data_IF_428603993213
#
_entry.id   IF_428603993213
#
_cell.length_a   1.000
_cell.length_b   1.000
_cell.length_c   1.000
_cell.angle_alpha   90.00
_cell.angle_beta   90.00
_cell.angle_gamma   90.00
#
_symmetry.space_group_name_H-M   'P 1'
#
loop_
_entity.id
_entity.type
_entity.pdbx_description
1 polymer ?
#
# COMPACT_ATOMS: atom_id res chain seq x y z
N UNK A 1 44.46 27.20 -19.40
CA UNK A 1 45.78 26.53 -19.16
C UNK A 1 45.90 25.94 -17.71
N UNK A 2 45.39 25.52 -17.09
CA UNK A 2 46.59 24.57 -15.81
C UNK A 2 46.34 23.40 -15.79
N UNK A 3 47.25 22.29 -16.52
CA UNK A 3 46.88 21.26 -16.18
C UNK A 3 47.30 20.40 -14.96
N UNK A 4 46.65 19.69 -14.19
CA UNK A 4 47.11 18.67 -13.39
C UNK A 4 47.04 17.39 -13.55
N UNK A 5 47.91 16.54 -13.10
CA UNK A 5 48.59 15.39 -13.39
C UNK A 5 47.86 14.22 -12.35
N UNK A 6 47.86 12.97 -13.97
CA UNK A 6 47.42 11.57 -13.31
C UNK A 6 48.33 11.24 -11.61
N UNK A 7 48.14 10.37 -10.85
CA UNK A 7 48.58 9.98 -10.14
C UNK A 7 47.77 7.94 -10.38
N UNK A 8 48.74 7.29 -10.82
CA UNK A 8 48.48 5.96 -10.62
C UNK A 8 49.67 5.28 -9.28
N UNK A 9 48.81 4.17 -8.30
CA UNK A 9 49.53 3.49 -7.67
C UNK A 9 49.06 2.48 -7.88
N UNK A 10 49.99 1.31 -8.90
CA UNK A 10 50.18 -0.17 -8.66
C UNK A 10 50.73 -0.75 -7.07
N UNK A 11 49.63 -1.93 -6.66
CA UNK A 11 50.90 -2.30 -5.63
C UNK A 11 50.33 -3.97 -5.74
N UNK A 12 51.37 -4.55 -5.92
CA UNK A 12 51.66 -5.90 -6.20
C UNK A 12 50.58 -7.48 -5.52
N UNK A 13 50.62 -8.20 -5.65
CA UNK A 13 50.34 -9.64 -5.37
C UNK A 13 50.97 -10.46 -4.19
N UNK A 14 49.97 -11.43 -3.46
CA UNK A 14 51.17 -12.62 -3.01
C UNK A 14 49.84 -13.60 -3.20
N UNK A 15 50.65 -14.61 -3.46
CA UNK A 15 50.24 -16.18 -3.88
C UNK A 15 50.36 -17.09 -3.05
N UNK A 16 49.45 -17.53 -2.33
CA UNK A 16 49.97 -18.70 -1.30
C UNK A 16 49.63 -19.92 -1.57
N UNK A 17 50.50 -20.92 -1.51
CA UNK A 17 50.71 -22.72 -2.29
C UNK A 17 49.60 -23.60 -1.65
N UNK A 18 49.16 -24.16 -2.40
CA UNK A 18 48.80 -25.43 -2.03
C UNK A 18 48.59 -26.47 -0.67
N UNK A 19 47.73 -27.16 -0.68
CA UNK A 19 47.48 -28.43 0.99
C UNK A 19 46.90 -29.69 -0.08
N UNK A 20 47.48 -30.58 -1.04
CA UNK A 20 46.64 -31.94 -1.40
C UNK A 20 46.86 -32.95 -0.26
N UNK A 21 45.50 -33.66 -0.05
CA UNK A 21 45.62 -34.58 0.93
C UNK A 21 44.24 -35.56 0.51
N UNK A 22 44.57 -36.93 0.11
CA UNK A 22 44.50 -37.65 -0.59
C UNK A 22 43.47 -38.78 -0.03
N UNK A 23 42.50 -39.55 -0.57
CA UNK A 23 41.99 -40.86 -0.35
C UNK A 23 40.94 -41.16 0.33
N UNK A 24 39.93 -41.69 -0.06
CA UNK A 24 38.92 -42.60 0.69
C UNK A 24 37.79 -42.90 0.27
N UNK A 25 37.42 -43.86 -1.05
CA UNK A 25 35.96 -44.27 -1.50
C UNK A 25 35.91 -45.38 -0.77
N UNK A 26 34.56 -45.83 -0.12
CA UNK A 26 33.49 -46.89 0.08
C UNK A 26 32.15 -45.98 -0.46
N UNK A 27 31.60 -47.22 -1.72
CA UNK A 27 30.25 -47.27 -2.06
C UNK A 27 29.49 -47.38 -0.85
N UNK A 28 28.23 -46.56 -0.95
CA UNK A 28 26.85 -46.53 -0.51
C UNK A 28 26.04 -46.38 -1.48
N UNK A 29 24.65 -47.45 -1.51
CA UNK A 29 24.03 -47.80 -2.23
C UNK A 29 22.59 -46.62 -1.88
N UNK A 30 21.97 -46.62 -3.12
CA UNK A 30 21.13 -45.63 -3.12
C UNK A 30 19.67 -46.23 -2.02
N UNK A 31 19.43 -45.63 -1.32
CA UNK A 31 18.24 -45.53 -0.30
C UNK A 31 17.30 -44.44 -0.41
N UNK A 32 16.07 -45.40 -0.78
CA UNK A 32 14.75 -44.48 -1.38
C UNK A 32 14.41 -43.77 0.46
N UNK A 33 14.28 -42.54 -0.04
CA UNK A 33 14.12 -41.83 1.02
C UNK A 33 12.50 -41.71 0.80
N UNK A 34 11.76 -41.75 2.23
CA UNK A 34 10.55 -41.41 2.20
C UNK A 34 9.84 -39.76 1.33
N UNK A 35 9.22 -39.98 0.62
CA UNK A 35 8.60 -38.52 -0.04
C UNK A 35 8.04 -37.51 0.80
N UNK A 36 8.66 -36.50 0.80
CA UNK A 36 8.45 -35.13 1.70
C UNK A 36 7.01 -34.60 1.81
N UNK A 37 6.60 -34.48 3.21
CA UNK A 37 5.21 -34.43 3.10
C UNK A 37 5.18 -32.52 2.62
N UNK A 38 4.67 -32.21 1.96
CA UNK A 38 5.15 -30.85 2.39
C UNK A 38 4.77 -29.54 3.41
N UNK A 39 5.61 -29.19 4.41
CA UNK A 39 5.40 -28.43 5.56
C UNK A 39 4.69 -27.69 5.07
N UNK A 40 3.36 -26.84 5.09
CA UNK A 40 2.89 -25.66 5.15
C UNK A 40 3.58 -25.12 6.22
N UNK A 41 4.66 -23.84 7.02
CA UNK A 41 5.01 -23.37 7.04
C UNK A 41 3.94 -22.19 7.71
N UNK A 42 3.01 -22.34 8.29
CA UNK A 42 2.23 -21.67 9.18
C UNK A 42 3.88 -20.50 9.75
N UNK A 43 3.44 -19.53 9.57
CA UNK A 43 4.40 -18.65 9.69
C UNK A 43 3.99 -17.93 11.28
N UNK A 44 4.10 -18.36 12.53
CA UNK A 44 3.41 -17.61 13.73
C UNK A 44 3.84 -16.39 13.12
N UNK A 45 2.53 -15.85 14.12
CA UNK A 45 2.81 -14.03 14.27
C UNK A 45 3.99 -13.34 14.47
N UNK A 46 4.74 -13.13 13.35
CA UNK A 46 5.74 -12.31 12.95
C UNK A 46 5.90 -10.42 13.95
N UNK A 47 7.06 -10.14 14.14
CA UNK A 47 7.08 -8.99 15.23
C UNK A 47 6.27 -7.74 14.55
N UNK A 48 5.47 -7.12 15.25
CA UNK A 48 4.41 -6.28 14.92
C UNK A 48 5.51 -5.07 14.33
N UNK A 49 5.21 -4.92 13.12
CA UNK A 49 5.57 -4.03 11.96
C UNK A 49 5.49 -2.69 12.31
N UNK A 50 6.42 -1.58 12.71
CA UNK A 50 6.20 -0.39 12.80
C UNK A 50 6.24 0.51 11.52
N UNK A 51 4.87 1.22 11.42
CA UNK A 51 4.99 1.85 10.37
C UNK A 51 5.82 3.19 10.37
N UNK A 52 6.30 4.16 9.27
CA UNK A 52 6.34 4.85 9.10
C UNK A 52 5.64 6.62 9.34
N UNK A 53 5.91 7.49 10.24
CA UNK A 53 5.46 8.37 10.28
C UNK A 53 5.67 9.67 9.62
N UNK A 54 5.49 10.33 8.54
CA UNK A 54 6.05 11.47 8.23
C UNK A 54 5.84 12.90 8.98
N UNK A 55 6.54 13.06 9.50
CA UNK A 55 6.90 13.96 10.35
C UNK A 55 6.34 15.91 9.95
N UNK A 56 6.25 15.59 8.13
CA UNK A 56 5.87 17.25 7.39
C UNK A 56 4.74 16.69 6.84
N UNK A 57 3.74 15.10 7.56
CA UNK A 57 2.33 15.11 6.83
C UNK A 57 1.82 16.18 6.60
N UNK A 58 0.70 16.71 5.97
CA UNK A 58 -0.11 17.94 6.09
C UNK A 58 -0.97 17.83 7.38
N UNK A 59 -0.96 16.99 8.34
CA UNK A 59 -1.76 17.07 9.58
C UNK A 59 -0.54 17.44 10.52
N UNK A 60 0.40 17.15 10.34
CA UNK A 60 1.42 17.46 11.00
C UNK A 60 2.15 18.59 11.11
N UNK A 61 2.04 19.10 9.94
CA UNK A 61 1.99 21.11 9.50
C UNK A 61 1.20 21.57 10.17
N UNK A 62 -0.61 21.10 9.82
CA UNK A 62 -1.19 21.98 10.33
C UNK A 62 -1.04 21.90 12.39
N UNK A 63 -0.98 21.10 12.78
CA UNK A 63 -0.76 20.68 14.45
C UNK A 63 0.10 21.95 14.71
N UNK A 64 1.53 22.48 13.97
CA UNK A 64 2.37 22.84 14.06
C UNK A 64 2.06 24.57 13.89
N UNK A 65 0.73 25.03 12.85
CA UNK A 65 0.92 26.35 12.21
C UNK A 65 -0.50 26.44 13.81
N UNK A 66 -1.03 25.52 13.56
CA UNK A 66 -2.31 25.67 15.30
C UNK A 66 -1.81 26.17 16.54
N UNK A 67 -0.82 25.59 16.99
CA UNK A 67 0.49 25.67 17.96
C UNK A 67 0.59 27.31 18.25
N UNK A 68 1.60 27.65 16.67
CA UNK A 68 1.67 29.10 16.70
C UNK A 68 0.82 29.93 16.64
N UNK A 69 -0.22 29.65 16.33
CA UNK A 69 -1.69 30.72 16.09
C UNK A 69 -2.55 30.61 17.65
N UNK A 70 -1.94 29.99 18.52
CA UNK A 70 -2.64 29.80 20.20
C UNK A 70 -3.78 29.18 19.97
N UNK A 71 -4.10 27.67 19.04
CA UNK A 71 -5.12 26.99 18.68
C UNK A 71 -4.63 25.80 18.83
N UNK A 72 -4.85 25.78 20.44
CA UNK A 72 -3.71 24.65 21.41
C UNK A 72 -4.68 23.50 21.29
N UNK A 73 -6.13 23.68 21.41
CA UNK A 73 -6.96 22.52 21.84
C UNK A 73 -6.90 21.74 20.31
N UNK A 74 -6.88 22.73 19.33
CA UNK A 74 -7.18 21.59 17.90
C UNK A 74 -6.03 21.31 17.58
N UNK A 75 -5.03 22.13 17.60
CA UNK A 75 -3.39 21.24 17.31
C UNK A 75 -3.31 20.04 18.42
N UNK A 76 -4.10 19.38 19.49
CA UNK A 76 -3.94 18.38 20.07
C UNK A 76 -5.01 17.39 19.53
N UNK A 77 -6.09 17.55 18.99
CA UNK A 77 -6.59 16.65 18.19
C UNK A 77 -6.02 16.72 16.92
N UNK A 78 -5.78 17.21 16.11
CA UNK A 78 -4.47 17.20 15.05
C UNK A 78 -3.56 16.48 15.70
N UNK A 79 -2.92 16.35 16.39
CA UNK A 79 -1.94 15.28 16.88
C UNK A 79 -2.63 13.85 16.68
N UNK A 80 -4.23 13.70 16.70
CA UNK A 80 -4.56 11.65 16.82
C UNK A 80 -4.24 11.16 15.49
N UNK A 81 -4.03 12.65 14.41
CA UNK A 81 -3.84 11.88 12.90
C UNK A 81 -2.32 12.16 12.71
N UNK A 82 -1.33 13.34 13.12
CA UNK A 82 -0.05 14.12 12.45
C UNK A 82 0.85 12.99 13.27
N UNK A 83 0.56 12.08 14.40
CA UNK A 83 1.06 11.37 15.02
C UNK A 83 0.99 9.86 14.62
N UNK A 84 0.32 9.41 13.62
CA UNK A 84 0.02 7.90 12.69
C UNK A 84 0.62 8.04 11.47
N UNK A 85 1.05 6.74 11.15
CA UNK A 85 1.57 6.27 9.72
C UNK A 85 0.06 6.70 8.93
N UNK A 86 0.42 7.06 7.37
CA UNK A 86 -0.19 7.43 6.92
C UNK A 86 0.10 6.82 5.16
N UNK A 87 -0.26 6.26 4.33
CA UNK A 87 -0.08 6.13 2.96
C UNK A 87 0.17 7.34 2.02
N UNK A 88 1.66 7.61 1.30
CA UNK A 88 1.97 8.34 0.19
C UNK A 88 0.95 7.55 -0.87
N UNK A 89 0.47 8.81 -1.22
CA UNK A 89 -0.34 8.47 -2.67
C UNK A 89 0.97 9.03 -4.01
N UNK A 90 1.17 8.13 -4.66
CA UNK A 90 1.67 8.44 -6.13
C UNK A 90 0.77 8.20 -7.13
N UNK A 91 0.71 9.41 -7.43
CA UNK A 91 -0.52 9.78 -8.42
C UNK A 91 0.16 10.45 -10.12
N UNK A 92 0.82 11.07 -10.03
CA UNK A 92 2.09 11.48 -10.51
C UNK A 92 3.16 11.13 -11.47
N UNK A 93 3.47 11.99 -12.41
CA UNK A 93 4.39 11.02 -13.50
C UNK A 93 6.24 10.81 -12.61
N UNK A 94 5.78 11.51 -11.89
CA UNK A 94 7.03 11.53 -11.16
C UNK A 94 7.50 10.41 -9.92
N UNK A 95 7.47 9.01 -10.09
CA UNK A 95 7.01 8.08 -9.06
C UNK A 95 8.91 8.00 -8.30
N UNK A 96 9.74 8.05 -9.32
CA UNK A 96 10.86 7.28 -8.91
C UNK A 96 11.33 8.48 -7.75
N UNK A 97 11.93 9.50 -7.51
CA UNK A 97 12.19 10.29 -6.61
C UNK A 97 11.85 9.96 -5.49
N UNK A 98 10.04 10.06 -5.36
CA UNK A 98 9.17 10.20 -4.07
C UNK A 98 9.35 8.91 -3.46
N UNK A 99 9.26 7.87 -4.03
CA UNK A 99 9.32 6.63 -3.45
C UNK A 99 10.82 6.75 -2.74
N UNK A 100 11.39 6.52 -3.43
CA UNK A 100 12.91 6.57 -2.80
C UNK A 100 13.19 7.50 -1.48
N UNK A 101 12.54 8.62 -1.76
CA UNK A 101 12.46 9.77 -0.46
C UNK A 101 12.36 8.90 0.73
N UNK A 102 10.65 8.61 0.20
CA UNK A 102 9.92 8.19 1.04
C UNK A 102 10.53 7.24 2.19
N UNK A 103 10.46 6.25 1.02
CA UNK A 103 11.21 4.32 1.45
C UNK A 103 12.79 4.57 2.24
N UNK A 104 13.25 5.74 2.23
CA UNK A 104 14.56 5.93 2.35
C UNK A 104 14.31 6.00 4.22
N UNK A 105 13.67 7.52 4.22
CA UNK A 105 13.14 8.14 5.48
C UNK A 105 12.39 6.68 6.37
N UNK A 106 11.92 6.23 5.96
CA UNK A 106 11.29 5.55 6.84
C UNK A 106 12.62 3.89 7.44
N UNK A 107 13.14 3.89 6.07
CA UNK A 107 14.59 2.80 6.61
C UNK A 107 15.37 3.19 7.58
N UNK A 108 15.76 4.49 7.42
CA UNK A 108 16.46 5.11 8.68
C UNK A 108 16.05 5.05 9.97
N UNK A 109 14.83 4.92 10.00
CA UNK A 109 14.30 4.76 11.27
C UNK A 109 14.11 3.18 11.56
N UNK A 110 14.59 2.30 11.18
CA UNK A 110 14.11 1.26 10.74
C UNK A 110 12.59 0.83 11.16
N UNK A 111 11.96 1.71 9.74
CA UNK A 111 10.01 1.48 9.75
C UNK A 111 9.68 1.13 8.64
N UNK A 112 8.48 1.03 8.78
CA UNK A 112 7.81 -0.18 6.63
C UNK A 112 7.34 1.56 6.45
N UNK A 113 7.31 1.45 5.02
CA UNK A 113 6.74 2.64 4.47
C UNK A 113 4.98 2.12 3.92
N UNK A 114 4.56 3.00 3.69
CA UNK A 114 3.07 2.57 3.09
C UNK A 114 2.76 3.53 1.86
N UNK A 115 2.70 2.78 0.53
CA UNK A 115 2.41 3.66 -0.81
C UNK A 115 1.54 2.92 -1.33
N UNK A 116 0.76 4.12 -2.12
CA UNK A 116 -0.14 3.91 -3.07
C UNK A 116 0.42 4.13 -4.24
N UNK A 117 0.29 3.12 -5.05
CA UNK A 117 0.63 2.93 -6.50
C UNK A 117 -0.79 3.78 -7.60
N UNK A 118 -1.10 5.20 -8.16
CA UNK A 118 -2.50 5.18 -8.64
C UNK A 118 -2.14 5.97 -9.49
N UNK A 119 -1.94 5.53 -10.66
CA UNK A 119 -1.57 5.83 -11.50
C UNK A 119 -2.20 5.18 -12.95
N UNK A 120 -2.83 4.32 -12.99
CA UNK A 120 -3.50 3.44 -13.91
C UNK A 120 -4.21 4.43 -14.93
N UNK A 121 -3.89 4.57 -16.24
CA UNK A 121 -5.03 4.97 -17.63
C UNK A 121 -6.11 4.94 -16.76
N UNK A 122 -7.27 5.98 -17.39
CA UNK A 122 -8.28 6.44 -16.96
C UNK A 122 -9.03 5.81 -15.90
N UNK A 123 -8.30 6.01 -14.91
CA UNK A 123 -8.17 6.33 -13.61
C UNK A 123 -9.19 6.80 -12.86
N UNK A 124 -9.80 6.79 -12.22
CA UNK A 124 -11.11 7.07 -11.25
C UNK A 124 -12.52 7.24 -12.22
N UNK A 125 -12.37 6.35 -13.31
CA UNK A 125 -13.21 6.06 -14.47
C UNK A 125 -13.83 7.61 -14.99
N UNK A 126 -12.41 8.67 -14.95
CA UNK A 126 -12.55 10.01 -14.69
C UNK A 126 -13.67 11.00 -14.27
N UNK A 127 -13.90 10.17 -13.35
CA UNK A 127 -14.25 11.26 -11.86
C UNK A 127 -13.63 12.14 -10.97
N UNK A 128 -13.92 12.21 -9.76
CA UNK A 128 -13.00 13.16 -9.31
C UNK A 128 -11.52 13.17 -8.84
N UNK A 129 -11.10 12.01 -8.75
CA UNK A 129 -9.84 11.55 -9.18
C UNK A 129 -9.19 11.36 -10.80
N UNK A 130 -10.01 11.41 -11.31
CA UNK A 130 -9.50 11.46 -13.05
C UNK A 130 -8.37 11.27 -13.58
N UNK A 131 -7.65 10.90 -14.47
CA UNK A 131 -5.75 10.92 -14.45
C UNK A 131 -5.97 9.75 -14.97
N UNK A 132 -4.22 9.43 -14.76
CA UNK A 132 -3.20 8.39 -14.58
C UNK A 132 -2.42 8.46 -16.24
N UNK A 133 -1.99 7.11 -16.11
CA UNK A 133 -0.85 7.35 -17.65
C UNK A 133 -1.63 7.75 -19.08
N UNK A 134 -1.23 8.02 -19.79
CA UNK A 134 -1.81 8.04 -20.80
C UNK A 134 -2.22 7.04 -21.93
N UNK A 135 -1.14 6.19 -21.16
CA UNK A 135 -1.81 4.85 -22.05
C UNK A 135 -0.86 3.42 -21.44
N UNK A 136 -1.19 2.09 -22.08
CA UNK A 136 -0.71 1.31 -21.10
C UNK A 136 0.76 1.26 -20.80
N UNK A 137 1.73 1.61 -21.83
CA UNK A 137 3.28 1.82 -22.29
C UNK A 137 3.53 2.78 -21.08
N UNK A 138 3.10 4.25 -21.41
CA UNK A 138 3.10 4.95 -20.02
C UNK A 138 3.30 4.48 -18.32
N UNK A 139 2.36 3.84 -18.31
CA UNK A 139 1.87 3.38 -17.07
C UNK A 139 3.01 2.21 -16.32
N UNK A 140 3.39 1.32 -17.93
CA UNK A 140 4.35 0.07 -17.55
C UNK A 140 5.85 1.16 -16.96
N UNK A 141 5.92 2.16 -17.66
CA UNK A 141 7.72 2.45 -17.54
C UNK A 141 7.33 3.38 -16.22
N UNK A 142 5.91 3.86 -15.68
CA UNK A 142 5.50 4.60 -14.41
C UNK A 142 5.71 3.40 -13.36
N UNK A 143 5.37 2.48 -13.36
CA UNK A 143 5.69 1.33 -12.35
C UNK A 143 7.30 0.70 -12.25
N UNK A 144 7.98 0.62 -13.49
CA UNK A 144 9.26 0.26 -13.50
C UNK A 144 9.93 1.26 -12.67
N UNK A 145 9.41 2.68 -13.18
CA UNK A 145 10.47 4.08 -12.00
C UNK A 145 9.94 3.81 -10.24
N UNK A 146 8.96 3.74 -10.08
CA UNK A 146 8.12 3.43 -9.07
C UNK A 146 9.46 1.89 -8.25
N UNK A 147 9.44 0.70 -8.41
CA UNK A 147 9.93 -0.17 -8.31
C UNK A 147 11.35 -0.20 -8.08
N UNK A 148 12.07 0.97 -8.85
CA UNK A 148 13.47 1.23 -8.90
C UNK A 148 13.55 2.38 -7.23
N UNK A 149 12.25 2.93 -7.59
CA UNK A 149 12.44 3.73 -6.29
C UNK A 149 12.05 2.86 -4.66
N UNK A 150 11.80 2.08 -4.81
CA UNK A 150 11.88 0.98 -3.81
C UNK A 150 13.14 0.36 -3.39
N UNK A 151 13.83 0.20 -4.63
CA UNK A 151 14.78 -0.88 -4.58
C UNK A 151 14.99 -1.94 -3.39
N UNK A 152 15.54 -2.22 -2.38
CA UNK A 152 15.66 -3.51 -1.44
C UNK A 152 14.42 -3.13 0.10
N UNK A 153 14.33 -1.75 0.16
CA UNK A 153 13.49 -1.47 1.34
C UNK A 153 12.26 -1.63 1.59
N UNK A 154 11.92 -1.66 2.43
CA UNK A 154 10.57 -2.53 3.42
C UNK A 154 9.26 -1.53 2.90
N UNK A 155 8.66 -1.82 2.21
CA UNK A 155 6.83 -1.32 2.15
C UNK A 155 6.14 -1.88 1.83
N UNK A 156 5.16 -1.54 1.96
CA UNK A 156 3.64 -1.75 2.04
C UNK A 156 3.00 -1.68 0.92
N UNK A 157 2.28 -1.76 -0.80
CA UNK A 157 2.17 -1.09 -1.61
C UNK A 157 0.83 -1.36 -1.74
N UNK A 158 0.27 -0.07 -1.92
CA UNK A 158 -1.46 -0.66 -2.60
C UNK A 158 -1.36 -0.46 -3.87
N UNK A 159 -1.73 -1.26 -4.78
CA UNK A 159 -2.05 -1.08 -6.13
C UNK A 159 -3.07 -0.70 -6.67
N UNK A 160 -3.81 0.44 -6.62
CA UNK A 160 -4.36 0.75 -7.79
C UNK A 160 -5.78 0.96 -7.34
N UNK A 161 -6.10 1.69 -6.12
CA UNK A 161 -7.51 1.89 -5.16
C UNK A 161 -8.39 1.97 -6.87
N UNK A 162 -9.36 1.36 -6.61
CA UNK A 162 -11.09 1.42 -7.72
C UNK A 162 -10.67 0.45 -8.63
N UNK A 163 -9.24 0.37 -9.08
CA UNK A 163 -9.38 -0.26 -10.29
C UNK A 163 -9.72 -1.20 -11.01
N UNK A 164 -9.83 -2.18 -9.89
CA UNK A 164 -10.73 -4.29 -10.20
C UNK A 164 -11.99 -3.29 -9.77
N UNK A 165 -12.22 -2.35 -9.21
CA UNK A 165 -13.79 -2.47 -8.62
C UNK A 165 -14.41 -1.95 -9.71
N UNK A 166 -14.25 -0.58 -10.38
CA UNK A 166 -15.17 0.16 -11.17
C UNK A 166 -14.95 -0.76 -12.61
N UNK A 167 -14.33 -1.37 -12.89
CA UNK A 167 -13.76 -2.76 -14.21
C UNK A 167 -15.10 -3.41 -14.05
N UNK A 168 -15.36 -4.20 -12.62
CA UNK A 168 -16.38 -4.99 -12.65
C UNK A 168 -17.78 -4.33 -12.47
N UNK A 169 -18.01 -3.22 -12.20
CA UNK A 169 -18.84 -2.18 -12.26
C UNK A 169 -18.93 -1.60 -13.35
N UNK A 170 -18.63 -1.71 -14.60
CA UNK A 170 -18.83 -1.27 -15.98
C UNK A 170 -18.27 0.08 -16.01
N UNK A 171 -17.28 0.07 -15.85
CA UNK A 171 -16.33 2.04 -16.29
C UNK A 171 -16.29 1.36 -17.68
N UNK A 172 -16.87 2.58 -18.45
CA UNK A 172 -17.04 2.62 -19.82
C UNK A 172 -15.90 2.87 -20.48
N UNK A 173 -15.08 3.69 -20.22
CA UNK A 173 -13.92 3.83 -20.28
C UNK A 173 -12.71 3.55 -20.12
N UNK A 174 -13.07 2.06 -20.15
CA UNK A 174 -12.18 0.68 -19.44
C UNK A 174 -12.10 -0.37 -20.25
N UNK A 175 -10.86 -1.09 -21.17
CA UNK A 175 -10.71 -2.25 -21.78
C UNK A 175 -10.73 -3.07 -20.78
N UNK A 176 -11.57 -4.14 -20.02
CA UNK A 176 -11.23 -5.14 -19.34
C UNK A 176 -9.73 -5.91 -18.79
N UNK A 177 -9.63 -6.33 -19.88
CA UNK A 177 -8.34 -7.17 -20.77
C UNK A 177 -7.06 -6.48 -20.56
N UNK A 178 -7.33 -5.09 -21.04
CA UNK A 178 -6.07 -4.01 -20.94
C UNK A 178 -5.91 -3.76 -19.40
N UNK A 179 -6.97 -3.41 -18.71
CA UNK A 179 -6.77 -2.96 -17.15
C UNK A 179 -6.79 -4.24 -16.14
N UNK A 180 -6.63 -5.53 -16.71
CA UNK A 180 -6.31 -6.55 -15.79
C UNK A 180 -4.74 -6.96 -16.01
N UNK A 181 -4.22 -6.87 -17.46
CA UNK A 181 -3.06 -6.51 -18.15
C UNK A 181 -2.05 -6.22 -17.21
N UNK A 182 -2.59 -5.03 -17.11
CA UNK A 182 -1.55 -3.68 -16.52
C UNK A 182 -0.95 -3.87 -14.65
N UNK A 183 -2.41 -4.56 -14.16
CA UNK A 183 -2.49 -4.45 -13.19
C UNK A 183 -1.31 -5.65 -12.79
N UNK A 184 -1.67 -6.92 -13.62
CA UNK A 184 -0.51 -8.02 -13.51
C UNK A 184 0.89 -7.77 -13.44
N UNK A 185 0.90 -6.83 -14.49
CA UNK A 185 2.28 -6.40 -14.54
C UNK A 185 2.84 -5.27 -13.39
N UNK A 186 2.37 -4.60 -12.92
CA UNK A 186 2.48 -4.01 -11.67
C UNK A 186 2.50 -4.91 -10.71
N UNK A 187 2.29 -5.83 -10.51
CA UNK A 187 2.44 -6.50 -9.30
C UNK A 187 3.74 -7.39 -9.63
N UNK A 188 3.78 -8.21 -10.79
CA UNK A 188 4.77 -8.68 -11.12
C UNK A 188 6.32 -7.56 -10.89
N UNK A 189 6.45 -6.67 -11.04
CA UNK A 189 7.69 -5.94 -11.50
C UNK A 189 7.41 -5.46 -9.80
N UNK A 190 6.62 -5.07 -8.91
CA UNK A 190 6.72 -4.65 -8.19
C UNK A 190 7.39 -6.15 -7.05
N UNK A 191 6.61 -7.29 -7.10
CA UNK A 191 7.27 -8.26 -6.77
C UNK A 191 8.73 -8.54 -6.58
N UNK A 192 9.45 -8.25 -7.67
CA UNK A 192 11.24 -8.60 -8.15
C UNK A 192 11.57 -7.29 -6.87
N UNK A 193 11.22 -6.60 -5.98
CA UNK A 193 11.37 -5.66 -4.68
C UNK A 193 11.68 -6.69 -3.53
N UNK A 194 12.19 -7.17 -2.88
CA UNK A 194 12.50 -8.74 -1.74
C UNK A 194 11.82 -7.79 -0.99
N UNK A 195 11.60 -6.53 -0.34
CA UNK A 195 11.02 -5.77 1.09
C UNK A 195 9.78 -5.53 0.37
N UNK A 196 9.36 -5.87 -0.43
CA UNK A 196 7.69 -5.06 -0.84
C UNK A 196 6.81 -6.14 -0.84
N UNK A 197 5.89 -6.15 -0.11
CA UNK A 197 4.73 -6.30 0.35
C UNK A 197 3.19 -5.62 -0.71
N UNK A 198 3.10 -6.52 -1.50
CA UNK A 198 1.85 -5.83 -2.31
C UNK A 198 0.82 -6.62 -2.22
N UNK A 199 -1.20 -5.38 -2.23
CA UNK A 199 -1.96 -5.45 -2.26
C UNK A 199 -2.48 -4.84 -3.34
N UNK A 200 -3.22 -5.96 -4.33
CA UNK A 200 -4.53 -5.05 -5.25
C UNK A 200 -5.47 -4.78 -4.65
N UNK A 201 -5.72 -3.30 -4.79
CA UNK A 201 -7.49 -3.33 -4.51
C UNK A 201 -8.78 -3.64 -4.92
N UNK A 202 -9.53 -4.67 -3.24
CA UNK A 202 -10.44 -5.21 -4.18
C UNK A 202 -11.99 -4.65 -3.66
N UNK A 203 -11.65 -3.34 -3.66
CA UNK A 203 -13.39 -2.58 -3.26
C UNK A 203 -13.99 -2.66 -1.64
N UNK A 204 -14.88 -2.56 -1.94
CA UNK A 204 -15.59 -2.44 -0.27
C UNK A 204 -17.10 -3.36 -0.48
N UNK A 205 -17.16 -4.10 0.63
CA UNK A 205 -18.72 -5.01 1.08
C UNK A 205 -19.89 -4.08 0.69
N UNK A 206 -19.95 -2.53 0.47
CA UNK A 206 -21.22 -1.74 0.00
C UNK A 206 -21.05 -1.55 -1.21
N UNK A 207 -19.87 -1.62 -1.73
CA UNK A 207 -19.70 -1.74 -3.05
C UNK A 207 -20.12 -2.33 -4.30
N UNK A 208 -19.80 -3.79 -3.90
CA UNK A 208 -19.52 -5.13 -4.65
C UNK A 208 -19.70 -6.16 -3.46
N UNK A 209 -20.53 -6.18 -3.05
CA UNK A 209 -21.49 -7.23 -1.54
C UNK A 209 -21.03 -8.15 -2.26
N UNK A 210 -21.35 -8.62 -3.44
CA UNK A 210 -20.70 -10.31 -3.89
C UNK A 210 -19.65 -10.57 -4.52
N UNK A 211 -18.77 -10.87 -3.34
CA UNK A 211 -17.27 -11.24 -3.61
C UNK A 211 -16.84 -12.15 -4.92
N UNK A 212 -17.90 -13.21 -5.13
CA UNK A 212 -17.61 -13.91 -6.26
C UNK A 212 -17.32 -13.05 -7.90
N UNK A 213 -17.89 -11.99 -7.95
CA UNK A 213 -17.67 -11.22 -9.15
C UNK A 213 -16.40 -10.37 -9.15
N UNK A 214 -15.40 -10.68 -7.96
CA UNK A 214 -14.28 -10.24 -7.77
C UNK A 214 -12.98 -11.29 -7.91
N UNK A 215 -13.32 -12.53 -8.03
CA UNK A 215 -12.41 -13.73 -8.28
C UNK A 215 -11.74 -13.60 -9.29
N UNK A 216 -12.28 -13.34 -10.81
CA UNK A 216 -12.39 -13.90 -12.06
C UNK A 216 -10.99 -12.36 -11.79
N UNK A 217 -11.62 -11.48 -11.98
CA UNK A 217 -11.03 -10.38 -12.67
C UNK A 217 -9.21 -10.02 -11.28
N UNK A 218 -9.36 -10.29 -9.99
CA UNK A 218 -8.38 -10.50 -8.99
C UNK A 218 -7.24 -11.40 -9.85
N UNK A 219 -7.74 -12.40 -10.33
CA UNK A 219 -7.16 -13.74 -10.72
C UNK A 219 -6.24 -13.13 -11.92
N UNK A 220 -6.58 -12.59 -12.99
CA UNK A 220 -6.55 -12.06 -14.27
C UNK A 220 -5.40 -10.79 -14.01
N UNK A 221 -5.81 -9.88 -12.80
CA UNK A 221 -4.96 -9.07 -12.63
C UNK A 221 -3.58 -9.36 -11.56
N UNK A 222 -3.29 -11.08 -11.30
CA UNK A 222 -2.09 -11.12 -10.78
C UNK A 222 -2.37 -11.14 -9.23
N UNK A 223 -3.38 -11.88 -8.63
CA UNK A 223 -3.35 -11.99 -7.14
C UNK A 223 -2.55 -12.89 -6.77
N UNK A 224 -2.79 -13.99 -7.64
CA UNK A 224 -1.75 -15.40 -7.15
C UNK A 224 -0.33 -15.03 -6.50
N UNK A 225 0.13 -13.60 -7.19
CA UNK A 225 1.53 -13.22 -7.27
C UNK A 225 1.89 -12.11 -5.95
N UNK A 226 0.40 -11.71 -6.04
CA UNK A 226 0.75 -10.52 -4.96
C UNK A 226 0.40 -11.13 -3.47
N UNK A 227 1.17 -10.22 -2.63
CA UNK A 227 0.63 -10.58 -0.78
C UNK A 227 -0.69 -10.67 -0.52
N UNK A 228 -1.71 -10.10 -1.13
CA UNK A 228 -2.93 -10.07 -0.90
C UNK A 228 -3.86 -9.39 -1.55
N UNK A 229 -4.80 -8.98 -0.91
CA UNK A 229 -5.81 -7.90 -1.49
C UNK A 229 -5.64 -6.61 -0.49
N UNK A 230 -6.10 -5.66 -0.86
CA UNK A 230 -6.51 -4.27 0.24
C UNK A 230 -8.20 -4.24 -0.19
N UNK A 231 -8.13 -3.62 0.99
CA UNK A 231 -9.95 -3.16 1.12
C UNK A 231 -10.62 -2.20 2.18
N UNK A 232 -11.31 -1.56 1.64
CA UNK A 232 -12.28 -0.09 2.05
C UNK A 232 -10.96 1.07 1.71
N UNK A 233 -10.48 1.14 0.97
CA UNK A 233 -9.47 2.11 0.27
C UNK A 233 -10.30 3.51 0.02
N UNK A 234 -10.14 4.48 1.05
CA UNK A 234 -11.20 5.75 1.03
C UNK A 234 -12.37 5.63 1.25
N UNK A 235 -13.04 4.45 2.05
CA UNK A 235 -14.25 4.13 2.07
C UNK A 235 -14.26 4.40 3.74
N UNK A 236 -15.77 3.57 3.83
CA UNK A 236 -16.08 3.97 5.60
C UNK A 236 -17.05 3.15 6.36
N UNK A 237 -16.39 1.69 5.84
CA UNK A 237 -16.85 0.52 6.06
C UNK A 237 -16.70 -0.18 7.56
N UNK A 238 -17.36 -0.45 8.77
CA UNK A 238 -16.49 -1.11 9.71
C UNK A 238 -15.13 -2.01 9.87
N UNK A 239 -14.64 -2.21 9.96
CA UNK A 239 -13.71 -3.46 10.65
C UNK A 239 -14.19 -4.64 10.28
N UNK A 240 -15.36 -4.44 11.38
CA UNK A 240 -16.05 -5.79 10.97
C UNK A 240 -16.56 -6.16 9.97
N UNK A 241 -17.43 -5.24 9.16
CA UNK A 241 -17.66 -5.25 7.91
C UNK A 241 -16.89 -6.17 6.95
N UNK A 242 -15.22 -5.18 6.79
CA UNK A 242 -14.54 -5.30 5.86
C UNK A 242 -13.67 -6.05 6.08
N UNK A 243 -14.01 -7.12 7.70
CA UNK A 243 -12.67 -8.09 7.91
C UNK A 243 -14.07 -9.66 7.91
N UNK A 244 -15.49 -9.20 7.67
CA UNK A 244 -16.21 -10.73 7.19
C UNK A 244 -16.30 -10.82 5.40
N UNK A 245 -15.95 -9.52 4.73
CA UNK A 245 -16.07 -9.48 3.38
C UNK A 245 -15.35 -10.20 3.23
N UNK A 246 -13.65 -9.57 3.71
CA UNK A 246 -12.59 -10.30 3.24
C UNK A 246 -12.08 -11.52 3.03
N UNK A 247 -12.73 -12.00 4.67
CA UNK A 247 -12.84 -13.48 4.62
C UNK A 247 -13.33 -14.83 3.93
N UNK A 248 -14.37 -13.71 3.42
CA UNK A 248 -15.23 -14.66 2.31
C UNK A 248 -14.58 -14.80 0.87
N UNK A 249 -14.01 -13.63 0.43
CA UNK A 249 -12.29 -13.25 -0.93
C UNK A 249 -11.59 -14.18 -0.55
N UNK A 250 -10.83 -14.04 0.52
CA UNK A 250 -9.67 -14.93 1.12
C UNK A 250 -10.25 -16.55 0.46
N UNK A 251 -11.40 -16.58 1.46
CA UNK A 251 -11.73 -18.16 1.02
C UNK A 251 -11.33 -18.56 -0.41
N UNK A 252 -12.19 -17.44 -1.48
CA UNK A 252 -12.46 -17.65 -2.65
C UNK A 252 -11.11 -17.67 -3.13
N UNK A 253 -10.41 -17.14 -2.91
CA UNK A 253 -8.65 -16.80 -3.46
C UNK A 253 -8.06 -17.91 -2.92
N UNK A 254 -8.06 -19.17 -2.66
CA UNK A 254 -7.34 -19.95 -1.74
C UNK A 254 -6.65 -19.23 -0.58
N UNK A 255 -7.22 -18.79 0.36
CA UNK A 255 -6.17 -17.97 1.59
C UNK A 255 -5.85 -17.28 1.61
N UNK A 256 -5.52 -15.58 0.46
CA UNK A 256 -5.08 -14.88 0.38
C UNK A 256 -5.39 -13.96 1.59
N UNK A 257 -4.13 -12.92 1.81
CA UNK A 257 -4.17 -12.31 3.18
C UNK A 257 -4.61 -10.86 2.14
N UNK A 258 -5.13 -10.07 3.30
CA UNK A 258 -5.48 -8.75 3.12
C UNK A 258 -4.98 -7.67 4.16
N UNK A 259 -4.98 -6.09 3.42
CA UNK A 259 -4.81 -5.07 4.45
C UNK A 259 -6.67 -4.01 4.44
N UNK A 260 -6.56 -3.54 5.59
CA UNK A 260 -8.18 -2.92 5.42
C UNK A 260 -7.78 -1.14 5.39
N UNK A 261 -8.66 -0.24 5.31
CA UNK A 261 -8.16 0.82 5.37
C UNK A 261 -9.04 1.20 6.48
N UNK A 262 -8.45 1.60 7.47
CA UNK A 262 -9.63 1.90 8.91
C UNK A 262 -8.76 3.38 9.32
N UNK A 263 -8.74 4.86 8.02
CA UNK A 263 -8.22 5.42 7.75
C UNK A 263 -9.62 6.33 8.19
N UNK A 264 -10.38 6.20 8.49
CA UNK A 264 -12.31 7.27 8.63
C UNK A 264 -13.80 6.51 8.93
N UNK A 265 -13.55 4.97 9.15
CA UNK A 265 -14.41 4.44 9.60
C UNK A 265 -15.33 3.54 11.19
N UNK A 266 -14.45 5.01 12.09
CA UNK A 266 -14.90 4.50 13.47
C UNK A 266 -15.85 4.82 13.63
N UNK A 267 -16.80 5.92 12.89
CA UNK A 267 -18.31 6.11 13.13
C UNK A 267 -19.15 5.01 11.96
N UNK A 268 -18.41 3.86 11.28
CA UNK A 268 -19.11 3.27 10.52
C UNK A 268 -19.47 4.07 9.16
N UNK A 269 -19.97 3.37 7.79
CA UNK A 269 -20.85 4.12 6.83
C UNK A 269 -21.70 5.42 7.42
N UNK A 270 -21.77 6.54 6.37
CA UNK A 270 -23.25 7.38 5.81
C UNK A 270 -23.93 6.97 5.84
N UNK A 271 -25.46 7.08 6.00
CA UNK A 271 -26.41 6.60 5.30
C UNK A 271 -27.36 7.26 4.49
N UNK A 272 -26.68 8.42 4.34
CA UNK A 272 -27.34 9.29 3.13
C UNK A 272 -26.97 9.52 1.48
N UNK A 273 -27.27 10.08 0.98
CA UNK A 273 -26.67 10.51 -0.82
C UNK A 273 -25.47 9.92 -0.12
N UNK A 274 -24.65 10.12 -1.90
CA UNK A 274 -23.19 9.88 -2.08
C UNK A 274 -22.48 9.72 -0.82
N UNK A 275 -22.71 8.58 -0.08
CA UNK A 275 -22.15 8.21 1.19
C UNK A 275 -20.98 8.11 1.58
N UNK A 276 -20.12 7.88 0.11
CA UNK A 276 -18.78 7.59 -0.11
C UNK A 276 -17.67 9.06 -0.03
N UNK A 277 -18.45 10.24 -0.46
CA UNK A 277 -17.93 11.50 -0.85
C UNK A 277 -17.94 12.55 0.43
N UNK A 278 -16.79 12.93 1.04
CA UNK A 278 -17.03 13.46 2.49
C UNK A 278 -18.16 13.35 3.43
N UNK A 279 -18.54 12.41 4.11
CA UNK A 279 -19.58 12.31 4.57
C UNK A 279 -19.53 13.05 5.95
N UNK A 280 -20.40 13.82 6.75
CA UNK A 280 -20.67 14.30 7.43
C UNK A 280 -20.58 13.29 8.79
N UNK A 281 -19.66 13.94 10.27
CA UNK A 281 -19.82 12.97 11.28
C UNK A 281 -19.12 11.70 11.38
N UNK A 282 -18.45 11.51 10.49
CA UNK A 282 -16.97 10.28 10.42
C UNK A 282 -16.09 10.52 11.23
N UNK A 283 -15.25 9.47 11.78
CA UNK A 283 -14.20 9.34 12.91
C UNK A 283 -13.18 8.56 12.07
N UNK A 284 -11.60 9.41 12.63
CA UNK A 284 -10.77 8.40 13.01
C UNK A 284 -11.16 7.00 13.32
N UNK A 285 -10.73 5.80 12.81
CA UNK A 285 -11.11 4.46 12.65
C UNK A 285 -9.46 4.12 14.05
N UNK A 286 -9.62 2.64 13.34
CA UNK A 286 -8.34 1.66 14.41
C UNK A 286 -7.20 2.57 13.83
N UNK A 287 -5.97 2.64 14.47
CA UNK A 287 -4.79 3.37 14.67
C UNK A 287 -4.02 1.94 13.26
N UNK A 288 -3.28 2.57 12.90
CA UNK A 288 -2.45 1.60 11.98
C UNK A 288 -1.49 0.65 12.61
N UNK A 289 -1.36 -1.00 12.32
CA UNK A 289 -1.22 -1.53 13.76
C UNK A 289 -0.81 -3.10 12.57
N UNK A 290 -0.24 -3.88 12.46
CA UNK A 290 0.06 -5.54 12.22
C UNK A 290 -0.38 -6.16 13.48
N UNK A 291 -0.94 -5.68 14.57
CA UNK A 291 -1.69 -6.73 15.81
C UNK A 291 -2.96 -6.67 15.09
N UNK A 292 -3.62 -7.42 14.69
CA UNK A 292 -5.05 -7.20 14.07
C UNK A 292 -5.55 -8.24 14.69
N UNK A 293 -4.85 -9.01 15.28
CA UNK A 293 -5.76 -10.46 16.12
C UNK A 293 -6.70 -11.53 15.12
N UNK A 294 -6.04 -10.80 13.83
CA UNK A 294 -6.23 -12.25 12.46
C UNK A 294 -5.66 -13.11 11.75
N UNK A 295 -5.78 -14.26 11.42
CA UNK A 295 -4.20 -14.38 10.84
C UNK A 295 -4.41 -14.22 9.34
N UNK A 296 -5.63 -13.92 8.92
CA UNK A 296 -5.80 -13.69 7.32
C UNK A 296 -5.58 -11.81 7.15
N UNK A 297 -5.82 -11.24 8.10
CA UNK A 297 -5.93 -9.84 8.02
C UNK A 297 -4.14 -9.24 8.68
N UNK A 298 -3.28 -8.99 7.78
CA UNK A 298 -1.80 -8.54 7.68
C UNK A 298 -1.75 -7.12 8.39
N UNK A 299 -2.96 -5.96 8.32
CA UNK A 299 -2.64 -4.87 9.03
C UNK A 299 -3.64 -4.20 8.62
N UNK A 300 -4.22 -3.34 9.42
CA UNK A 300 -5.13 -2.39 9.64
C UNK A 300 -4.04 -0.83 9.47
N UNK A 301 -4.60 -0.09 8.12
CA UNK A 301 -3.90 1.00 7.45
C UNK A 301 -4.65 2.19 7.82
N UNK A 302 -4.02 3.54 7.87
CA UNK A 302 -4.92 5.03 7.01
C UNK A 302 -4.03 4.81 5.37
N UNK A 303 -4.68 3.88 4.65
CA UNK A 303 -4.61 4.20 3.16
C UNK A 303 -5.20 5.43 2.36
N UNK A 304 -5.83 6.05 2.77
CA UNK A 304 -7.02 7.43 2.88
C UNK A 304 -5.93 8.13 3.78
N UNK A 305 -5.40 9.31 3.14
CA UNK A 305 -5.00 10.37 4.91
C UNK A 305 -6.32 11.05 5.05
N UNK A 306 -6.37 10.82 6.47
CA UNK A 306 -7.36 11.36 7.02
C UNK A 306 -7.20 13.12 7.07
N UNK A 307 -8.27 13.84 6.81
CA UNK A 307 -8.43 15.17 6.48
C UNK A 307 -8.36 15.11 4.20
N UNK A 308 -7.74 14.74 3.95
CA UNK A 308 -7.84 14.55 2.47
C UNK A 308 -9.24 14.50 1.82
N UNK A 309 -9.95 15.89 1.21
CA UNK A 309 -10.88 15.49 0.45
C UNK A 309 -11.22 14.20 -0.99
N UNK A 310 -12.56 13.91 -0.70
CA UNK A 310 -12.56 12.81 -1.69
C UNK A 310 -12.93 13.46 -3.05
N UNK A 311 -13.07 15.08 -3.21
CA UNK A 311 -14.05 15.61 -4.22
C UNK A 311 -14.44 17.23 -3.80
N UNK A 312 -15.04 17.88 -5.10
CA UNK A 312 -16.02 18.89 -4.95
C UNK A 312 -17.18 19.20 -3.83
N UNK A 313 -17.89 17.68 -3.30
CA UNK A 313 -18.97 17.02 -3.05
C UNK A 313 -19.00 17.83 -1.56
N UNK A 314 -19.95 18.20 -0.99
CA UNK A 314 -20.86 18.92 0.46
C UNK A 314 -19.67 19.74 0.54
N UNK A 315 -19.38 20.93 -0.62
CA UNK A 315 -18.24 22.21 -0.64
C UNK A 315 -17.19 21.57 0.12
N UNK A 316 -16.06 20.11 0.06
CA UNK A 316 -15.12 20.02 -0.41
C UNK A 316 -14.06 20.77 -1.02
N UNK A 317 -12.77 20.71 -0.88
CA UNK A 317 -11.63 21.01 -2.09
C UNK A 317 -11.76 20.10 -2.97
N UNK A 318 -11.41 20.16 -4.24
CA UNK A 318 -10.56 18.88 -4.68
C UNK A 318 -9.92 17.58 -4.00
N UNK A 319 -10.46 16.83 -4.91
CA UNK A 319 -9.85 15.61 -4.56
C UNK A 319 -8.51 15.47 -4.36
N UNK A 320 -7.79 14.85 -2.89
CA UNK A 320 -7.02 14.94 -2.69
C UNK A 320 -6.07 16.04 -1.79
N UNK A 321 -6.89 17.36 -1.98
CA UNK A 321 -6.51 18.25 -1.50
C UNK A 321 -6.85 18.40 0.18
N UNK A 322 -5.95 19.11 0.97
CA UNK A 322 -6.29 18.83 2.35
C UNK A 322 -7.39 19.96 2.73
N UNK A 323 -8.08 19.45 4.07
CA UNK A 323 -9.52 19.92 4.36
C UNK A 323 -9.07 19.71 6.03
N UNK A 324 -8.46 21.02 6.46
CA UNK A 324 -8.21 20.94 8.30
C UNK A 324 -9.44 21.08 8.61
N UNK A 325 -10.55 21.39 8.28
CA UNK A 325 -12.07 21.29 9.50
C UNK A 325 -12.64 20.06 9.19
N UNK A 326 -12.73 19.32 8.02
CA UNK A 326 -12.67 17.78 7.76
C UNK A 326 -11.97 17.00 8.72
N UNK A 327 -10.45 17.29 8.74
CA UNK A 327 -9.99 16.69 9.68
C UNK A 327 -9.82 16.51 11.15
N UNK A 328 -10.11 17.65 11.57
CA UNK A 328 -10.31 18.31 13.06
C UNK A 328 -11.74 17.38 13.20
N UNK A 329 -12.78 17.60 12.09
CA UNK A 329 -14.43 16.76 12.64
C UNK A 329 -14.22 14.83 12.44
N UNK A 330 -13.20 14.77 11.98
CA UNK A 330 -12.88 13.18 12.14
C UNK A 330 -12.33 12.94 13.40
N UNK A 331 -11.14 13.89 13.88
CA UNK A 331 -10.76 13.54 14.70
C UNK A 331 -11.21 14.16 16.12
N UNK A 332 -11.98 14.87 16.30
CA UNK A 332 -13.10 15.29 17.35
C UNK A 332 -13.69 13.95 17.62
N UNK A 333 -14.56 13.27 16.21
CA UNK A 333 -15.42 11.84 16.94
C UNK A 333 -15.06 10.70 17.17
N UNK A 334 -13.35 10.63 16.87
CA UNK A 334 -13.07 9.32 17.43
C UNK A 334 -13.21 9.24 18.53
N UNK A 335 -13.71 7.92 18.88
CA UNK A 335 -13.15 7.20 20.29
C UNK A 335 -12.01 7.43 21.03
N UNK A 336 -11.69 8.12 21.95
CA UNK A 336 -10.13 7.93 22.45
C UNK A 336 -9.58 6.32 22.90
#
# INVERSE_FOLDING_TARGET
MVAVALATLAVAGSAVVCGAGTSGARGALPGVGPAGRGESHIRGPGPVESFWVDPRSRAALQAAEWRLTGRTADALLMDRIATRPQAEWLNGPASRAVVRARTAAAARQGRTAVLVAYYIPHRDCGSYSGGGAWNAAGYRKWVDEFAAGLGDRDAYVIVEPDAVAQTVAGCASVVAEERYALLAYAVDRLKRQPGTRVYLDAGNSAWLPDTSRLVEPLTQSGIARADGFALNVSNFQTDAASSAYGNRLSAALGGKHFVIDTSRNGNGPYTGTDSWCNPPGRALGTPPTTATGSPLIDAYLWIKRPGESDGTCRGGPAAGQWWPSYALGLARNARG
#
